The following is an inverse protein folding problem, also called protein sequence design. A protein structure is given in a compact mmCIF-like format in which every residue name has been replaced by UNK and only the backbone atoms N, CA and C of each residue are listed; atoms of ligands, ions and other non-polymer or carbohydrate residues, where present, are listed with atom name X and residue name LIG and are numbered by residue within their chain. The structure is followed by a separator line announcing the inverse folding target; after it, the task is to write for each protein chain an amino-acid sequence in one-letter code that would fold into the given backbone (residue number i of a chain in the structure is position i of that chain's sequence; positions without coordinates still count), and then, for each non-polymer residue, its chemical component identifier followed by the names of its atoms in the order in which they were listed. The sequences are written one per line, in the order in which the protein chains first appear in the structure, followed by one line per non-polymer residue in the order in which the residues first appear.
data_IF_879269907642
#
_entry.id   IF_879269907642
#
_cell.length_a   1.000
_cell.length_b   1.000
_cell.length_c   1.000
_cell.angle_alpha   90.00
_cell.angle_beta   90.00
_cell.angle_gamma   90.00
#
_symmetry.space_group_name_H-M   'P 1'
#
loop_
_entity.id
_entity.type
_entity.pdbx_description
1 polymer ?
#
# COMPACT_ATOMS: atom_id res chain seq x y z
N UNK A 1 -8.89 8.71 21.53
CA UNK A 1 -9.45 7.32 21.58
C UNK A 1 -10.87 7.43 21.59
N UNK A 2 -11.63 6.93 20.66
CA UNK A 2 -13.06 6.97 21.05
C UNK A 2 -13.62 6.85 22.09
N UNK A 3 -14.42 7.63 22.29
CA UNK A 3 -15.07 7.07 23.95
C UNK A 3 -15.82 5.88 23.70
N UNK A 4 -16.61 5.28 22.83
CA UNK A 4 -17.46 4.16 22.82
C UNK A 4 -16.76 3.25 21.88
N UNK A 5 -17.66 1.46 21.88
CA UNK A 5 -17.20 0.83 20.56
C UNK A 5 -17.81 1.36 19.73
N UNK A 6 -17.88 1.09 18.56
CA UNK A 6 -18.36 0.79 16.96
C UNK A 6 -18.47 -0.34 16.40
N UNK A 7 -19.42 -0.54 15.62
CA UNK A 7 -19.82 -1.11 14.83
C UNK A 7 -19.62 -0.67 13.27
N UNK A 8 -17.80 -1.01 12.95
CA UNK A 8 -17.52 -0.59 11.62
C UNK A 8 -17.37 -1.66 10.65
N UNK A 9 -18.55 -1.43 9.17
CA UNK A 9 -18.16 -2.08 8.18
C UNK A 9 -16.93 -1.46 7.46
N UNK A 10 -16.15 -2.24 6.85
CA UNK A 10 -14.73 -2.01 5.96
C UNK A 10 -14.94 -3.03 4.77
N UNK A 11 -14.76 -2.72 3.60
CA UNK A 11 -15.53 -2.85 2.06
C UNK A 11 -13.90 -2.98 1.47
N UNK A 12 -12.92 -4.40 1.09
CA UNK A 12 -11.70 -4.36 0.77
C UNK A 12 -12.31 -4.73 -0.91
N UNK A 13 -12.07 -3.67 -2.17
CA UNK A 13 -12.04 -3.71 -3.24
C UNK A 13 -11.38 -5.22 -3.76
N UNK A 14 -10.31 -5.55 -3.24
CA UNK A 14 -9.63 -6.75 -4.18
C UNK A 14 -9.34 -7.86 -2.86
N UNK A 15 -9.50 -8.90 -4.04
CA UNK A 15 -9.15 -10.65 -3.19
C UNK A 15 -8.65 -10.62 -1.82
N UNK A 16 -9.56 -10.91 -0.58
CA UNK A 16 -8.59 -11.59 0.81
C UNK A 16 -6.87 -11.80 0.41
N UNK A 17 -7.47 -13.27 -0.48
CA UNK A 17 -6.55 -14.23 -0.43
C UNK A 17 -5.28 -14.25 -1.01
N UNK A 18 -5.38 -12.65 -1.80
CA UNK A 18 -4.03 -12.18 -3.02
C UNK A 18 -3.09 -11.32 -1.86
N UNK A 19 -1.87 -11.23 -1.77
CA UNK A 19 -1.09 -10.64 -1.09
C UNK A 19 -1.14 -9.18 -1.67
N UNK A 20 -1.58 -8.12 -1.49
CA UNK A 20 -1.25 -6.80 -1.50
C UNK A 20 -1.39 -5.68 -0.48
N UNK A 21 -0.88 -4.04 -0.82
CA UNK A 21 -0.36 -3.60 -0.18
C UNK A 21 -1.69 -2.79 0.37
N UNK A 22 -2.96 -2.73 -0.15
CA UNK A 22 -4.31 -2.02 0.28
C UNK A 22 -4.92 -3.46 1.20
N UNK A 23 -4.71 -4.70 0.54
CA UNK A 23 -5.41 -5.71 1.60
C UNK A 23 -4.53 -5.75 2.80
N UNK A 24 -3.22 -5.85 2.83
CA UNK A 24 -2.30 -5.64 3.66
C UNK A 24 -2.87 -4.68 5.29
N UNK A 25 -2.83 -3.73 4.62
CA UNK A 25 -3.63 -2.03 5.24
C UNK A 25 -4.63 -2.36 5.74
N UNK A 26 -6.05 -3.18 5.09
CA UNK A 26 -7.37 -3.39 5.28
C UNK A 26 -7.13 -4.49 6.51
N UNK A 27 -6.56 -5.48 6.70
CA UNK A 27 -5.97 -6.29 7.28
C UNK A 27 -5.66 -5.72 8.89
N UNK A 28 -4.61 -5.05 8.40
CA UNK A 28 -3.91 -4.31 9.61
C UNK A 28 -4.58 -3.51 10.89
N UNK A 29 -5.83 -2.96 9.41
CA UNK A 29 -6.39 -1.57 10.57
C UNK A 29 -7.42 -2.36 10.85
N UNK A 30 -8.29 -3.70 10.43
CA UNK A 30 -9.29 -4.16 11.14
C UNK A 30 -9.07 -4.79 12.08
N UNK A 31 -7.65 -5.90 12.49
CA UNK A 31 -7.39 -6.42 13.71
C UNK A 31 -6.75 -5.27 14.69
N UNK A 32 -6.57 -3.83 14.16
CA UNK A 32 -5.98 -3.11 15.19
C UNK A 32 -7.59 -2.62 16.04
N UNK A 33 -8.52 -2.09 15.07
CA UNK A 33 -9.41 -1.89 15.75
C UNK A 33 -10.30 -2.83 16.38
N UNK A 34 -10.39 -4.08 15.71
CA UNK A 34 -10.67 -5.29 16.85
C UNK A 34 -9.56 -5.08 18.19
N UNK A 35 -8.88 -5.06 18.14
CA UNK A 35 -7.97 -5.20 19.24
C UNK A 35 -8.25 -4.09 20.49
N UNK A 36 -8.79 -2.57 20.12
CA UNK A 36 -8.84 -1.29 20.24
C UNK A 36 -10.64 -1.45 20.68
N UNK A 37 -11.31 -2.57 20.62
CA UNK A 37 -12.45 -2.90 21.61
C UNK A 37 -14.06 -2.27 20.11
N UNK A 38 -13.28 -2.39 19.16
CA UNK A 38 -14.87 -2.34 18.08
C UNK A 38 -15.09 -3.81 17.31
N UNK A 39 -16.34 -3.43 17.50
CA UNK A 39 -17.26 -4.69 16.15
C UNK A 39 -16.54 -4.22 14.97
N UNK A 40 -15.67 -5.45 14.11
CA UNK A 40 -15.71 -4.74 13.06
C UNK A 40 -16.47 -6.14 11.86
N UNK A 41 -16.53 -5.83 10.89
CA UNK A 41 -16.77 -6.21 9.78
C UNK A 41 -16.57 -6.33 8.19
N UNK A 42 -15.55 -7.01 7.88
CA UNK A 42 -14.42 -6.88 6.37
C UNK A 42 -15.66 -7.50 5.63
N UNK A 43 -15.95 -6.57 4.31
CA UNK A 43 -16.47 -7.48 2.89
C UNK A 43 -15.52 -7.37 1.96
N UNK A 44 -14.96 -8.59 1.74
CA UNK A 44 -14.13 -8.58 0.69
C UNK A 44 -14.50 -10.00 -0.62
N UNK A 45 -14.12 -9.64 -1.62
CA UNK A 45 -13.96 -10.86 -2.41
C UNK A 45 -12.75 -11.90 -2.03
N UNK A 46 -13.15 -13.12 -2.42
CA UNK A 46 -12.56 -14.41 -2.04
C UNK A 46 -12.61 -15.43 -2.68
N UNK A 47 -11.89 -16.47 -3.01
CA UNK A 47 -11.38 -17.65 -4.08
C UNK A 47 -11.97 -18.71 -2.65
N UNK A 48 -11.21 -18.69 -1.78
CA UNK A 48 -11.50 -20.32 -1.04
C UNK A 48 -12.03 -19.34 0.35
N UNK A 49 -13.45 -19.55 0.59
CA UNK A 49 -14.01 -18.59 1.84
C UNK A 49 -13.79 -19.08 3.29
N UNK A 50 -13.08 -20.93 3.09
CA UNK A 50 -12.75 -21.63 4.00
C UNK A 50 -11.43 -20.75 5.22
N UNK A 51 -11.02 -20.37 4.22
CA UNK A 51 -9.54 -19.25 5.10
C UNK A 51 -9.50 -17.92 5.41
N UNK A 52 -10.97 -18.00 5.22
CA UNK A 52 -11.10 -16.16 5.57
C UNK A 52 -11.45 -16.34 7.60
N UNK A 53 -10.84 -14.93 7.97
CA UNK A 53 -10.86 -14.42 9.22
C UNK A 53 -12.78 -14.60 9.82
N UNK A 54 -12.70 -14.71 11.00
CA UNK A 54 -14.00 -14.99 11.33
C UNK A 54 -14.90 -13.40 11.62
N UNK A 55 -13.65 -12.16 10.84
CA UNK A 55 -14.28 -10.88 10.98
C UNK A 55 -14.23 -10.55 9.39
N UNK A 56 -14.34 -11.35 8.36
CA UNK A 56 -14.22 -11.01 7.09
C UNK A 56 -15.51 -12.01 6.36
N UNK A 57 -16.27 -11.18 5.83
CA UNK A 57 -17.44 -11.84 5.30
C UNK A 57 -17.08 -12.02 2.93
N UNK A 58 -17.51 -13.10 2.74
CA UNK A 58 -17.09 -13.00 1.85
C UNK A 58 -18.51 -12.25 0.66
N UNK A 59 -17.78 -11.73 -0.65
CA UNK A 59 -18.82 -10.82 -1.79
C UNK A 59 -18.86 -11.71 -2.46
N UNK A 60 -17.80 -13.12 -2.93
CA UNK A 60 -18.27 -13.85 -4.00
C UNK A 60 -16.55 -14.06 -4.68
N UNK A 61 -16.32 -14.63 -5.50
CA UNK A 61 -15.28 -15.16 -6.12
C UNK A 61 -14.75 -13.63 -6.68
N UNK A 62 -13.61 -13.49 -6.99
CA UNK A 62 -12.61 -12.44 -7.81
C UNK A 62 -13.06 -12.61 -9.33
N UNK A 63 -12.67 -11.42 -10.14
CA UNK A 63 -12.22 -11.63 -11.93
C UNK A 63 -11.32 -10.97 -11.68
N UNK A 64 -9.77 -11.55 -12.65
CA UNK A 64 -8.67 -10.87 -12.59
C UNK A 64 -8.88 -10.37 -14.07
N UNK A 65 -8.16 -8.84 -13.65
CA UNK A 65 -8.38 -7.55 -14.79
C UNK A 65 -7.02 -6.91 -14.81
N UNK A 66 -6.12 -6.75 -15.89
CA UNK A 66 -4.87 -6.32 -15.98
C UNK A 66 -5.61 -4.40 -15.16
N UNK A 67 -4.59 -4.26 -14.64
CA UNK A 67 -4.22 -2.81 -14.04
C UNK A 67 -2.80 -2.54 -13.58
N UNK A 68 -2.42 -1.55 -13.75
CA UNK A 68 -0.96 -0.57 -13.77
C UNK A 68 -0.16 -1.67 -14.05
N UNK A 69 -0.02 -2.52 -14.62
CA UNK A 69 1.38 -3.52 -15.00
C UNK A 69 1.51 -4.51 -13.50
N UNK A 70 0.04 -4.36 -13.27
CA UNK A 70 -0.26 -5.81 -12.10
C UNK A 70 -1.79 -6.27 -12.63
N UNK A 71 -2.18 -7.44 -11.91
CA UNK A 71 -3.66 -8.41 -11.72
C UNK A 71 -4.03 -7.63 -10.82
N UNK A 72 -5.42 -6.81 -11.11
CA UNK A 72 -6.16 -6.70 -9.85
C UNK A 72 -7.39 -7.78 -10.18
N UNK A 73 -7.36 -8.27 -8.72
CA UNK A 73 -8.78 -9.41 -8.41
C UNK A 73 -10.14 -8.56 -7.44
N UNK A 74 -10.85 -8.51 -8.53
CA UNK A 74 -12.39 -7.51 -8.07
C UNK A 74 -13.32 -8.06 -8.64
N UNK A 75 -14.43 -7.80 -7.85
CA UNK A 75 -15.63 -8.35 -8.16
C UNK A 75 -16.85 -6.97 -8.22
N UNK A 76 -17.59 -6.81 -8.90
CA UNK A 76 -18.52 -5.89 -9.44
C UNK A 76 -19.48 -6.50 -10.41
N UNK A 77 -21.14 -6.00 -10.22
CA UNK A 77 -22.11 -6.76 -11.10
C UNK A 77 -23.14 -7.07 -10.29
N UNK A 78 -24.45 -7.34 -10.54
CA UNK A 78 -25.55 -7.49 -9.52
C UNK A 78 -25.61 -8.42 -8.73
N UNK A 79 -25.07 -9.48 -8.52
CA UNK A 79 -24.78 -10.86 -7.54
C UNK A 79 -24.00 -9.99 -6.53
N UNK A 80 -23.01 -9.33 -6.72
CA UNK A 80 -21.97 -8.99 -5.92
C UNK A 80 -23.23 -7.35 -5.41
N UNK A 81 -23.42 -6.56 -5.96
CA UNK A 81 -24.80 -5.95 -5.46
C UNK A 81 -25.72 -6.24 -4.49
N UNK A 82 -26.02 -7.34 -4.74
CA UNK A 82 -27.08 -8.11 -3.97
C UNK A 82 -26.17 -8.74 -2.24
N UNK A 83 -25.26 -9.00 -2.68
CA UNK A 83 -24.43 -9.30 -1.49
C UNK A 83 -23.98 -8.54 -0.50
N UNK A 84 -23.52 -7.24 -1.24
CA UNK A 84 -23.03 -6.06 -0.31
C UNK A 84 -24.36 -5.25 0.50
N UNK A 85 -25.53 -5.20 -0.35
CA UNK A 85 -27.08 -4.40 0.22
C UNK A 85 -27.16 -5.79 1.20
N UNK A 86 -27.03 -7.43 1.21
CA UNK A 86 -27.59 -8.23 2.42
C UNK A 86 -26.48 -7.78 3.74
N UNK A 87 -25.04 -7.38 3.24
CA UNK A 87 -23.95 -7.26 4.45
C UNK A 87 -24.67 -5.74 5.16
N UNK A 88 -25.07 -5.05 4.22
CA UNK A 88 -25.11 -3.43 4.83
C UNK A 88 -26.52 -3.84 5.73
N UNK A 89 -27.61 -4.53 5.32
CA UNK A 89 -28.88 -4.71 6.12
C UNK A 89 -28.72 -5.35 7.37
N UNK A 90 -27.72 -6.44 7.14
CA UNK A 90 -27.48 -7.37 8.74
C UNK A 90 -26.32 -6.69 9.55
N UNK A 91 -25.66 -5.74 9.21
CA UNK A 91 -24.15 -5.57 9.48
C UNK A 91 -24.90 -4.56 10.92
N UNK A 92 -25.67 -3.73 11.17
CA UNK A 92 -26.17 -2.59 11.48
C UNK A 92 -25.15 -1.53 12.44
N UNK A 93 -23.73 -1.11 11.09
CA UNK A 93 -23.01 -0.37 11.01
C UNK A 93 -23.14 0.90 11.90
N UNK A 94 -22.79 1.44 12.64
CA UNK A 94 -22.18 2.69 12.98
C UNK A 94 -21.56 3.91 11.21
N UNK A 95 -20.95 2.65 11.24
CA UNK A 95 -20.14 3.60 9.97
C UNK A 95 -19.62 2.57 9.16
N UNK A 96 -19.48 2.97 7.66
CA UNK A 96 -18.82 2.25 6.77
C UNK A 96 -17.45 3.10 6.29
N UNK A 97 -16.28 2.23 6.20
CA UNK A 97 -14.94 2.57 5.87
C UNK A 97 -14.85 1.61 4.08
N UNK A 98 -14.69 2.69 3.11
CA UNK A 98 -15.07 1.75 1.89
C UNK A 98 -13.33 2.14 0.97
N UNK A 99 -12.71 1.12 1.15
CA UNK A 99 -11.26 1.43 0.07
C UNK A 99 -11.34 1.41 -1.35
N UNK A 100 -11.08 2.23 -1.90
CA UNK A 100 -10.76 2.49 -3.35
C UNK A 100 -12.09 2.82 -4.18
N UNK A 101 -13.45 3.54 -3.30
CA UNK A 101 -14.50 3.59 -3.96
C UNK A 101 -14.17 4.20 -5.23
N UNK A 102 -13.13 4.24 -5.72
CA UNK A 102 -13.55 5.44 -6.91
C UNK A 102 -13.65 4.32 -8.47
N UNK A 103 -12.93 2.88 -8.34
CA UNK A 103 -13.09 1.96 -8.77
C UNK A 103 -13.84 0.99 -9.37
N UNK A 104 -14.32 0.40 -10.58
CA UNK A 104 -15.22 -0.77 -10.44
C UNK A 104 -15.07 -1.84 -9.64
N UNK A 105 -15.82 -1.96 -8.01
CA UNK A 105 -15.44 -2.94 -7.45
C UNK A 105 -16.83 -2.86 -6.47
N UNK A 106 -16.74 -3.82 -5.19
CA UNK A 106 -17.39 -3.75 -4.28
C UNK A 106 -17.62 -2.38 -3.56
N UNK A 107 -16.79 -1.61 -3.22
CA UNK A 107 -16.36 -0.86 -2.54
C UNK A 107 -17.35 0.46 -3.58
N UNK A 108 -17.35 0.45 -4.75
CA UNK A 108 -17.88 1.35 -5.29
C UNK A 108 -19.52 0.92 -5.18
N UNK A 109 -19.95 -0.15 -5.42
CA UNK A 109 -21.59 -0.69 -5.11
C UNK A 109 -21.97 -0.55 -3.65
N UNK A 110 -20.58 -0.66 -2.50
CA UNK A 110 -21.39 -0.33 -1.51
C UNK A 110 -21.33 1.23 -1.06
N UNK A 111 -20.91 1.91 -1.89
CA UNK A 111 -20.96 3.36 -1.81
C UNK A 111 -22.64 3.56 -2.19
N UNK A 112 -22.94 3.05 -3.78
CA UNK A 112 -24.48 2.97 -3.82
C UNK A 112 -25.44 2.69 -3.22
N UNK A 113 -24.83 1.58 -2.16
CA UNK A 113 -25.94 0.67 -1.45
C UNK A 113 -26.74 1.31 0.19
N UNK A 114 -25.51 2.06 0.05
CA UNK A 114 -25.69 2.88 1.29
C UNK A 114 -25.92 4.34 1.37
N UNK A 115 -26.79 4.96 2.36
CA UNK A 115 -26.70 6.12 2.94
C UNK A 115 -26.56 6.58 5.00
N UNK A 116 -26.11 7.09 4.85
CA UNK A 116 -25.07 7.28 6.42
C UNK A 116 -23.84 7.84 6.30
N UNK A 117 -23.25 7.35 7.62
CA UNK A 117 -21.60 7.67 7.94
C UNK A 117 -20.77 6.80 7.15
N UNK A 118 -20.28 7.24 6.28
CA UNK A 118 -19.68 6.53 4.84
C UNK A 118 -17.93 7.33 4.62
N UNK A 119 -16.92 6.63 5.02
CA UNK A 119 -15.20 7.00 5.12
C UNK A 119 -14.93 6.16 3.34
N UNK A 120 -14.30 7.11 2.64
CA UNK A 120 -13.66 6.94 1.70
C UNK A 120 -11.81 6.45 1.70
N UNK A 121 -11.13 5.54 1.61
CA UNK A 121 -9.82 5.68 1.46
C UNK A 121 -9.61 5.24 0.06
N UNK A 122 -8.49 6.13 -0.52
CA UNK A 122 -7.88 6.40 -1.34
C UNK A 122 -6.23 5.73 -1.35
N UNK A 123 -5.73 4.79 -2.62
CA UNK A 123 -4.44 4.42 -2.20
C UNK A 123 -3.91 4.43 -3.47
N UNK A 124 -4.50 4.76 -4.44
CA UNK A 124 -4.05 4.29 -5.68
C UNK A 124 -3.38 6.17 -6.07
N UNK A 125 -1.80 6.59 -6.83
CA UNK A 125 -1.39 7.68 -7.54
C UNK A 125 -1.65 7.19 -8.83
N UNK A 126 -2.27 7.29 -9.57
CA UNK A 126 -2.56 6.93 -10.73
C UNK A 126 -2.04 8.14 -12.26
N UNK A 127 -1.18 8.44 -12.75
CA UNK A 127 -0.88 9.36 -13.72
C UNK A 127 -1.91 9.10 -14.79
N UNK A 128 -3.07 10.52 -15.06
CA UNK A 128 -4.22 10.41 -16.12
C UNK A 128 -4.71 8.70 -16.70
N UNK A 129 -5.45 8.31 -15.38
CA UNK A 129 -6.71 7.28 -15.90
C UNK A 129 -7.42 7.56 -16.98
N UNK A 130 -7.79 7.48 -18.48
CA UNK A 130 -8.55 7.73 -19.15
C UNK A 130 -9.70 7.20 -18.53
N UNK A 131 -9.42 6.25 -18.24
CA UNK A 131 -11.05 5.45 -17.69
C UNK A 131 -11.97 6.19 -16.55
N UNK A 132 -11.34 6.37 -15.66
CA UNK A 132 -11.78 7.73 -14.64
C UNK A 132 -12.40 8.79 -14.99
N UNK A 133 -11.93 9.51 -16.20
CA UNK A 133 -12.35 10.36 -16.74
C UNK A 133 -13.93 9.84 -17.15
N UNK A 134 -13.77 9.08 -18.35
CA UNK A 134 -14.74 8.72 -18.62
C UNK A 134 -15.87 7.65 -18.27
N UNK A 135 -15.84 7.47 -16.79
CA UNK A 135 -17.19 7.07 -15.99
C UNK A 135 -17.67 8.26 -14.89
N UNK A 136 -16.61 9.18 -15.07
CA UNK A 136 -16.61 10.70 -14.12
C UNK A 136 -18.23 10.60 -12.85
N UNK A 137 -18.63 10.73 -14.82
CA UNK A 137 -20.43 11.22 -14.28
C UNK A 137 -21.23 10.54 -13.12
N UNK A 138 -20.74 8.85 -12.98
CA UNK A 138 -21.00 7.67 -12.46
C UNK A 138 -20.74 7.84 -11.39
N UNK A 139 -19.85 7.65 -11.54
CA UNK A 139 -18.44 8.18 -9.94
C UNK A 139 -19.08 9.18 -9.10
N UNK A 140 -19.43 10.54 -9.13
CA UNK A 140 -19.01 11.93 -8.94
C UNK A 140 -20.25 11.53 -7.80
N UNK A 141 -21.75 11.32 -8.34
CA UNK A 141 -22.27 10.83 -7.24
C UNK A 141 -22.10 10.22 -6.19
N UNK A 142 -21.08 8.96 -6.12
CA UNK A 142 -21.05 8.02 -5.05
C UNK A 142 -20.16 8.98 -4.26
N UNK A 143 -18.80 9.48 -4.51
CA UNK A 143 -17.95 10.22 -4.01
C UNK A 143 -18.39 11.17 -3.30
N UNK A 144 -19.49 12.08 -3.26
CA UNK A 144 -20.18 12.96 -2.55
C UNK A 144 -21.07 12.60 -1.79
N UNK A 145 -21.68 10.86 -1.30
CA UNK A 145 -22.11 10.59 -0.21
C UNK A 145 -21.14 10.74 0.61
N UNK A 146 -20.08 9.91 0.19
CA UNK A 146 -18.81 9.66 1.73
C UNK A 146 -18.49 11.48 2.17
N UNK A 147 -18.92 10.81 3.66
CA UNK A 147 -18.65 12.09 4.64
C UNK A 147 -17.40 12.54 5.07
N UNK A 148 -16.41 11.86 4.68
CA UNK A 148 -14.83 12.12 4.50
C UNK A 148 -14.28 11.17 3.25
N UNK A 149 -13.16 11.67 3.05
CA UNK A 149 -12.08 11.04 2.40
C UNK A 149 -11.03 11.45 2.94
N UNK A 150 -10.03 10.21 2.82
CA UNK A 150 -8.77 10.03 2.68
C UNK A 150 -8.09 9.44 1.99
N UNK A 151 -6.76 10.41 1.62
CA UNK A 151 -5.87 9.95 0.98
C UNK A 151 -4.68 9.16 1.60
N UNK A 152 -3.93 8.02 1.31
CA UNK A 152 -2.78 7.66 1.49
C UNK A 152 -1.41 8.83 1.65
N UNK A 153 -1.62 9.80 0.72
CA UNK A 153 -0.29 10.11 0.36
C UNK A 153 -0.68 11.48 -0.24
N UNK A 154 0.03 12.52 -0.67
CA UNK A 154 -0.14 13.65 -1.68
C UNK A 154 -0.48 13.35 -3.65
N UNK A 155 0.55 12.22 -3.44
CA UNK A 155 -0.01 11.05 -4.43
C UNK A 155 -0.87 10.94 -5.01
N UNK A 156 -2.31 10.16 -4.22
CA UNK A 156 -3.04 9.78 -3.60
C UNK A 156 -3.78 10.73 -4.07
N UNK A 157 -3.96 12.23 -3.11
CA UNK A 157 -4.94 13.33 -3.10
C UNK A 157 -4.59 14.02 -4.59
N UNK A 158 -3.59 13.76 -4.93
CA UNK A 158 -3.71 14.63 -6.16
C UNK A 158 -4.62 13.94 -7.34
N UNK A 159 -4.22 12.87 -7.15
CA UNK A 159 -5.31 11.73 -8.15
C UNK A 159 -6.68 12.33 -8.33
N UNK A 160 -7.47 12.25 -6.96
CA UNK A 160 -8.51 12.65 -6.47
C UNK A 160 -9.13 14.51 -7.33
N UNK A 161 -8.14 14.78 -6.53
CA UNK A 161 -8.55 16.72 -7.17
C UNK A 161 -8.57 16.49 -8.79
N UNK A 162 -7.25 15.65 -9.57
CA UNK A 162 -7.34 15.81 -10.54
C UNK A 162 -8.31 15.12 -11.85
N UNK A 163 -8.81 14.52 -10.98
CA UNK A 163 -10.36 13.46 -11.61
C UNK A 163 -11.42 13.84 -11.31
N UNK A 164 -11.70 13.81 -10.10
CA UNK A 164 -12.93 13.75 -9.02
C UNK A 164 -13.55 15.17 -8.89
N UNK A 165 -12.65 16.34 -9.02
CA UNK A 165 -12.65 17.60 -8.45
C UNK A 165 -12.86 17.62 -6.61
N UNK A 166 -12.23 16.76 -6.10
CA UNK A 166 -12.76 16.82 -5.10
C UNK A 166 -11.56 16.43 -3.91
N UNK A 167 -11.57 16.83 -2.45
CA UNK A 167 -10.28 16.36 -2.14
C UNK A 167 -10.07 15.30 -0.61
N UNK A 168 -9.15 15.31 -0.16
CA UNK A 168 -9.26 14.55 0.75
C UNK A 168 -7.83 14.68 2.33
N UNK A 169 -8.66 14.36 3.55
CA UNK A 169 -7.14 14.25 4.45
C UNK A 169 -5.84 13.86 3.85
N UNK A 170 -5.03 13.41 4.32
CA UNK A 170 -3.36 13.18 3.94
C UNK A 170 -3.62 11.97 5.58
N UNK A 171 -4.00 10.68 5.36
CA UNK A 171 -3.70 9.88 6.38
C UNK A 171 -2.65 8.89 6.05
N UNK A 172 -1.51 8.61 6.98
CA UNK A 172 -0.63 7.39 5.42
C UNK A 172 -1.28 6.55 6.27
N UNK A 173 -0.20 5.24 5.22
CA UNK A 173 -0.61 3.74 5.77
C UNK A 173 -0.14 3.29 7.39
N UNK A 174 -0.73 3.09 8.14
CA UNK A 174 -0.09 2.36 8.92
C UNK A 174 1.01 1.12 8.94
N UNK A 175 1.55 0.79 9.96
CA UNK A 175 2.58 0.03 9.71
C UNK A 175 3.04 -0.77 11.73
N UNK A 176 3.01 -1.74 11.63
CA UNK A 176 3.40 -2.45 12.68
C UNK A 176 5.19 -1.98 13.20
N UNK A 177 5.50 -0.91 13.30
CA UNK A 177 6.55 -0.33 13.57
C UNK A 177 7.38 -0.74 14.50
N UNK A 178 6.91 -1.44 15.94
CA UNK A 178 7.42 -2.52 16.51
C UNK A 178 7.97 -3.41 16.22
N UNK A 179 7.27 -3.94 15.31
CA UNK A 179 8.06 -5.20 15.01
C UNK A 179 9.38 -5.08 13.77
N UNK A 180 9.71 -4.16 13.52
CA UNK A 180 10.79 -3.77 12.90
C UNK A 180 12.06 -3.52 13.45
N UNK A 181 11.40 -2.68 14.49
CA UNK A 181 12.30 -1.68 15.40
C UNK A 181 13.09 -3.00 16.44
N UNK A 182 12.52 -3.97 16.66
CA UNK A 182 12.98 -5.04 17.21
C UNK A 182 14.16 -6.06 16.42
N UNK A 183 13.97 -5.98 15.07
CA UNK A 183 14.94 -6.57 14.10
C UNK A 183 16.04 -7.06 14.47
N UNK A 184 16.21 -8.07 14.52
CA UNK A 184 17.92 -8.35 15.08
C UNK A 184 19.33 -8.41 14.08
N UNK A 185 20.09 -7.98 14.15
CA UNK A 185 21.33 -8.10 13.17
C UNK A 185 21.48 -9.34 12.99
N UNK A 186 21.51 -9.94 11.86
CA UNK A 186 22.08 -11.39 11.68
C UNK A 186 23.51 -11.02 10.87
N UNK A 187 24.30 -12.18 11.33
CA UNK A 187 25.67 -11.61 10.80
C UNK A 187 26.04 -12.08 9.02
N UNK A 188 24.98 -13.17 8.72
CA UNK A 188 25.03 -13.61 7.28
C UNK A 188 24.36 -12.05 6.20
N UNK A 189 23.65 -11.22 6.59
CA UNK A 189 23.75 -9.83 5.97
C UNK A 189 24.16 -8.79 6.12
N UNK A 190 25.37 -8.76 6.58
CA UNK A 190 26.12 -7.59 7.89
C UNK A 190 26.91 -7.50 6.64
N UNK A 191 28.09 -6.28 6.65
CA UNK A 191 29.34 -5.98 5.62
C UNK A 191 28.93 -5.10 4.74
N UNK A 192 29.84 -5.05 3.55
CA UNK A 192 29.06 -4.24 2.42
C UNK A 192 27.79 -4.85 1.52
N UNK A 193 26.69 -4.50 2.03
CA UNK A 193 25.71 -5.02 1.85
C UNK A 193 23.95 -4.26 1.52
N UNK A 194 23.75 -4.54 0.24
CA UNK A 194 22.50 -4.24 -0.39
C UNK A 194 21.37 -5.13 -0.69
N UNK A 195 20.56 -4.72 0.34
CA UNK A 195 19.02 -5.42 0.70
C UNK A 195 18.03 -4.78 -0.44
N UNK A 196 17.27 -5.38 -1.07
CA UNK A 196 16.34 -5.47 -2.00
C UNK A 196 14.98 -6.31 -1.78
N UNK A 197 13.90 -5.38 -1.40
CA UNK A 197 12.62 -6.98 -0.92
C UNK A 197 11.19 -5.88 -2.08
N UNK A 198 10.71 -6.99 -3.04
CA UNK A 198 10.05 -6.69 -3.60
C UNK A 198 9.21 -7.74 -4.63
N UNK A 199 8.10 -7.91 -5.58
CA UNK A 199 8.29 -8.74 -6.89
C UNK A 199 9.14 -8.11 -7.70
N UNK A 200 10.44 -9.05 -7.68
CA UNK A 200 11.64 -7.98 -8.58
C UNK A 200 11.16 -8.62 -9.86
N UNK A 201 10.20 -9.48 -10.56
CA UNK A 201 9.98 -9.45 -11.88
C UNK A 201 9.11 -8.31 -12.44
N UNK A 202 8.41 -7.50 -11.53
CA UNK A 202 7.76 -6.63 -12.00
C UNK A 202 8.86 -5.27 -12.39
N UNK A 203 8.84 -5.05 -14.02
CA UNK A 203 9.81 -4.10 -13.82
C UNK A 203 9.86 -2.65 -13.12
N UNK A 204 8.60 -2.21 -13.32
CA UNK A 204 8.33 -1.18 -12.27
C UNK A 204 9.22 -1.35 -10.58
N UNK A 205 9.27 -1.99 -10.29
CA UNK A 205 10.25 -2.47 -9.07
C UNK A 205 12.05 -1.90 -9.09
N UNK A 206 12.08 -1.90 -10.46
CA UNK A 206 13.57 -1.74 -10.67
C UNK A 206 14.71 -2.27 -10.58
N UNK A 207 14.49 -3.76 -10.19
CA UNK A 207 15.82 -4.18 -9.85
C UNK A 207 16.97 -4.05 -10.84
N UNK A 208 16.06 -4.14 -11.89
CA UNK A 208 17.26 -3.68 -13.89
C UNK A 208 18.04 -2.36 -13.15
N UNK A 209 17.73 -1.59 -12.40
CA UNK A 209 18.42 -0.61 -12.40
C UNK A 209 19.84 -0.75 -11.42
N UNK A 210 19.51 -1.10 -10.63
CA UNK A 210 20.50 -2.04 -9.17
C UNK A 210 21.47 -3.34 -10.03
N UNK A 211 20.83 -3.87 -10.78
CA UNK A 211 21.83 -4.55 -11.91
C UNK A 211 22.76 -3.81 -12.82
N UNK A 212 22.10 -2.81 -13.46
CA UNK A 212 22.75 -1.40 -14.31
C UNK A 212 23.97 -1.21 -13.04
N UNK A 213 23.51 -0.62 -12.28
CA UNK A 213 24.65 0.15 -11.29
C UNK A 213 25.25 -0.83 -10.71
N UNK A 214 25.39 -1.83 -10.24
CA UNK A 214 26.31 -2.87 -9.87
C UNK A 214 27.99 -2.90 -9.89
N UNK A 215 28.27 -3.09 -11.38
CA UNK A 215 29.68 -2.73 -11.91
C UNK A 215 30.20 -1.46 -11.57
N UNK A 216 29.54 0.06 -11.32
CA UNK A 216 29.86 0.67 -10.92
C UNK A 216 30.55 0.67 -9.35
N UNK A 217 29.49 -0.02 -8.66
CA UNK A 217 29.71 0.24 -7.28
C UNK A 217 30.65 -0.81 -7.16
N UNK A 218 30.62 -2.22 -7.63
CA UNK A 218 31.55 -3.45 -7.48
C UNK A 218 32.86 -2.86 -7.53
N UNK A 219 33.72 -1.67 -8.64
CA UNK A 219 35.17 -1.24 -8.56
C UNK A 219 35.38 -0.46 -7.16
N UNK A 220 34.21 -0.01 -6.35
CA UNK A 220 34.60 0.45 -5.33
C UNK A 220 34.43 -0.21 -4.19
N UNK A 221 33.83 -0.82 -4.47
CA UNK A 221 33.27 -2.01 -3.02
C UNK A 221 33.73 -3.20 -3.53
N UNK A 222 34.73 -4.06 -3.48
CA UNK A 222 35.17 -5.35 -4.28
C UNK A 222 34.60 -6.70 -3.65
N UNK A 223 33.74 -5.88 -2.33
CA UNK A 223 33.17 -7.19 -1.41
C UNK A 223 31.70 -6.97 -1.11
N UNK A 224 31.52 -6.15 -2.28
CA UNK A 224 30.30 -5.96 -2.13
C UNK A 224 29.07 -7.24 -2.18
N UNK A 225 27.69 -7.40 -1.67
CA UNK A 225 26.39 -8.20 -1.89
C UNK A 225 25.27 -7.60 -1.85
N UNK A 226 24.62 -8.46 -2.86
CA UNK A 226 23.20 -7.68 -3.33
C UNK A 226 22.27 -9.17 -2.91
N UNK A 227 21.19 -8.77 -1.84
CA UNK A 227 20.18 -9.51 -1.26
C UNK A 227 19.06 -9.28 -1.82
N UNK A 228 18.20 -10.34 -2.62
CA UNK A 228 16.77 -10.26 -3.22
C UNK A 228 15.63 -11.07 -2.20
N UNK A 229 15.06 -10.42 -2.04
CA UNK A 229 13.85 -11.14 -0.86
C UNK A 229 12.59 -10.40 -2.11
N UNK A 230 12.07 -11.18 -1.86
CA UNK A 230 10.68 -11.56 -2.53
C UNK A 230 10.56 -12.80 -3.32
N UNK A 231 8.95 -13.01 -3.60
CA UNK A 231 8.40 -14.10 -4.74
C UNK A 231 9.12 -13.38 -5.95
N UNK A 232 9.02 -14.63 -6.84
CA UNK A 232 9.27 -15.29 -8.25
C UNK A 232 10.53 -15.92 -8.84
N UNK A 233 10.83 -15.91 -9.95
CA UNK A 233 11.68 -16.82 -10.93
C UNK A 233 12.78 -15.66 -10.90
N UNK A 234 13.69 -16.06 -10.03
CA UNK A 234 15.26 -15.40 -10.77
C UNK A 234 16.06 -15.60 -12.01
N UNK A 235 15.23 -16.31 -12.85
CA UNK A 235 16.40 -17.22 -13.78
C UNK A 235 16.68 -15.91 -14.94
N UNK A 236 15.62 -15.61 -15.25
CA UNK A 236 15.40 -14.04 -16.43
C UNK A 236 16.39 -13.22 -15.82
N UNK A 237 16.30 -12.71 -14.37
CA UNK A 237 17.31 -11.89 -13.67
C UNK A 237 18.58 -12.17 -13.65
N UNK A 238 18.80 -13.55 -13.77
CA UNK A 238 19.91 -13.53 -12.93
C UNK A 238 20.63 -13.68 -14.41
N UNK A 239 20.48 -14.49 -15.92
CA UNK A 239 20.87 -14.28 -17.34
C UNK A 239 20.77 -12.75 -17.51
N UNK A 240 20.55 -11.54 -16.98
CA UNK A 240 20.54 -9.89 -17.12
C UNK A 240 22.25 -9.79 -16.46
N UNK A 241 22.34 -9.93 -15.51
CA UNK A 241 23.81 -9.97 -14.60
C UNK A 241 24.92 -10.31 -15.20
N UNK A 242 25.93 -9.46 -15.22
CA UNK A 242 27.44 -9.54 -15.70
C UNK A 242 27.40 -10.81 -15.14
N UNK A 243 27.85 -12.07 -15.98
CA UNK A 243 28.67 -13.23 -15.44
C UNK A 243 29.79 -13.25 -14.26
N UNK A 244 30.49 -12.04 -14.21
CA UNK A 244 31.43 -12.14 -13.27
C UNK A 244 31.11 -11.11 -11.79
N UNK A 245 29.13 -11.00 -11.91
CA UNK A 245 29.38 -10.33 -11.00
C UNK A 245 28.44 -10.79 -9.89
N UNK A 246 27.77 -12.29 -10.92
CA UNK A 246 26.26 -13.20 -10.83
C UNK A 246 26.55 -13.45 -9.16
N UNK A 247 28.23 -14.03 -8.42
CA UNK A 247 28.27 -13.95 -7.31
C UNK A 247 27.80 -13.30 -5.93
N UNK A 248 28.10 -12.33 -6.75
CA UNK A 248 27.72 -11.11 -5.59
C UNK A 248 25.98 -11.18 -5.63
N UNK A 249 25.13 -11.84 -5.71
CA UNK A 249 23.61 -11.64 -5.89
C UNK A 249 23.57 -13.19 -4.91
N UNK A 250 22.60 -12.87 -3.90
CA UNK A 250 21.81 -14.06 -3.37
C UNK A 250 20.33 -13.60 -3.78
N UNK A 251 19.46 -14.39 -3.97
CA UNK A 251 17.89 -14.44 -3.85
C UNK A 251 17.28 -15.50 -3.08
N UNK A 252 16.84 -14.43 -1.97
CA UNK A 252 16.55 -15.39 -0.86
C UNK A 252 15.18 -15.85 -1.20
N UNK A 253 14.31 -15.69 -1.93
CA UNK A 253 13.10 -15.85 -2.64
C UNK A 253 11.94 -15.43 -1.10
N UNK A 254 10.97 -15.72 -1.09
CA UNK A 254 9.87 -15.18 -0.15
C UNK A 254 9.83 -15.44 1.65
N UNK A 255 10.53 -14.48 2.11
CA UNK A 255 11.40 -14.37 3.49
C UNK A 255 9.84 -13.91 4.26
N UNK A 256 9.89 -14.56 5.78
CA UNK A 256 9.18 -14.68 6.77
C UNK A 256 8.73 -12.99 7.33
N UNK A 257 7.63 -13.01 7.51
CA UNK A 257 7.96 -10.76 8.46
C UNK A 257 8.81 -10.89 9.69
N UNK A 258 9.44 -11.55 10.72
CA UNK A 258 10.44 -12.39 11.22
C UNK A 258 11.83 -11.83 10.55
N UNK A 259 12.27 -12.40 9.55
CA UNK A 259 13.15 -12.73 8.68
C UNK A 259 13.42 -11.17 7.87
N UNK A 260 12.26 -10.88 7.71
CA UNK A 260 12.14 -8.94 6.82
C UNK A 260 12.50 -7.95 7.58
N UNK A 261 12.00 -8.03 9.60
CA UNK A 261 12.88 -6.83 10.17
C UNK A 261 13.88 -7.61 10.41
N UNK A 262 14.53 -8.29 10.78
CA UNK A 262 16.14 -8.84 11.10
C UNK A 262 16.70 -8.50 9.63
N UNK A 263 16.44 -8.61 8.50
CA UNK A 263 16.56 -8.41 7.41
C UNK A 263 17.13 -6.65 7.31
N UNK A 264 16.01 -5.77 7.31
CA UNK A 264 16.19 -4.57 7.68
C UNK A 264 17.06 -3.70 8.16
N UNK A 265 17.00 -4.58 9.47
CA UNK A 265 18.20 -4.20 10.96
C UNK A 265 19.20 -4.25 10.45
N UNK A 266 19.85 -5.60 9.51
CA UNK A 266 21.35 -6.45 9.28
C UNK A 266 21.77 -5.40 8.20
N UNK A 267 21.55 -5.32 6.75
CA UNK A 267 21.94 -4.88 5.59
C UNK A 267 22.28 -3.24 5.83
N UNK A 268 23.27 -3.09 5.36
CA UNK A 268 23.94 -1.87 5.15
C UNK A 268 23.57 -0.16 4.63
N UNK A 269 22.74 -1.14 3.32
CA UNK A 269 21.85 -0.46 2.60
C UNK A 269 20.31 -1.03 2.26
N UNK A 270 19.28 -0.30 2.52
CA UNK A 270 18.60 -1.17 1.73
C UNK A 270 17.92 -0.35 0.31
N UNK A 271 17.88 -0.93 -0.42
CA UNK A 271 17.35 -0.06 -2.03
C UNK A 271 16.33 -0.41 -2.54
N UNK A 272 15.39 0.82 -2.60
CA UNK A 272 14.42 0.66 -3.32
C UNK A 272 14.14 1.56 -4.93
N UNK A 273 14.41 0.66 -5.79
CA UNK A 273 14.60 1.73 -7.06
C UNK A 273 13.65 1.56 -8.14
N UNK A 274 12.42 1.51 -7.68
CA UNK A 274 11.00 1.78 -7.88
C UNK A 274 11.10 2.73 -9.15
N UNK A 275 10.85 2.58 -10.43
CA UNK A 275 10.47 3.35 -11.59
C UNK A 275 9.38 4.32 -11.48
N UNK A 276 8.15 3.56 -10.73
CA UNK A 276 6.73 4.20 -10.57
C UNK A 276 6.07 3.46 -10.11
N UNK A 277 4.59 3.71 -9.91
CA UNK A 277 3.47 3.13 -9.98
C UNK A 277 3.37 2.52 -8.37
N UNK A 278 4.19 3.28 -7.72
CA UNK A 278 3.49 3.61 -6.04
C UNK A 278 2.98 4.65 -5.57
N UNK A 279 2.38 4.50 -4.14
CA UNK A 279 1.17 5.70 -4.22
C UNK A 279 1.75 5.83 -2.83
N UNK A 280 2.56 5.17 -1.65
CA UNK A 280 3.08 5.39 -0.80
C UNK A 280 4.22 5.46 -0.25
N UNK A 281 4.54 3.46 -0.64
CA UNK A 281 5.74 2.84 -0.22
C UNK A 281 5.41 2.45 1.06
N UNK A 282 4.80 1.51 1.48
CA UNK A 282 4.82 0.69 3.16
C UNK A 282 6.22 0.08 3.08
N UNK A 283 6.64 -0.55 2.38
CA UNK A 283 8.44 -1.17 2.49
C UNK A 283 9.41 -0.45 3.15
N UNK A 284 8.90 1.18 2.42
CA UNK A 284 9.76 2.20 2.49
C UNK A 284 9.77 2.20 4.06
N UNK A 285 8.47 2.89 5.04
CA UNK A 285 8.18 2.84 5.53
C UNK A 285 8.83 2.10 7.01
N UNK A 286 8.10 0.30 6.60
CA UNK A 286 8.98 -0.80 7.15
C UNK A 286 10.43 -0.31 7.63
N UNK A 287 10.87 -0.25 6.06
CA UNK A 287 12.80 -0.34 6.33
C UNK A 287 13.53 0.94 7.55
N UNK A 288 12.50 2.22 6.77
CA UNK A 288 12.65 3.09 8.11
C UNK A 288 12.44 2.70 9.78
N UNK A 289 11.32 2.03 10.16
CA UNK A 289 11.03 1.69 11.06
C UNK A 289 12.26 0.27 11.47
N UNK A 290 12.63 -0.01 10.77
CA UNK A 290 13.75 -0.93 10.77
C UNK A 290 15.07 -0.27 11.72
N UNK A 291 15.47 0.96 11.27
CA UNK A 291 16.29 1.47 10.87
C UNK A 291 17.47 1.35 9.81
N UNK A 292 17.28 0.46 8.72
CA UNK A 292 17.67 0.90 7.69
C UNK A 292 18.27 2.25 7.18
N UNK A 293 19.52 2.58 6.02
CA UNK A 293 19.58 3.26 5.88
C UNK A 293 19.18 3.25 4.52
N UNK A 294 17.92 3.49 4.08
CA UNK A 294 17.46 3.81 2.49
C UNK A 294 18.07 4.42 1.54
N UNK A 295 17.72 3.93 0.23
CA UNK A 295 18.64 4.83 -0.71
C UNK A 295 16.76 3.80 -1.76
N UNK A 296 16.81 5.14 -2.33
CA UNK A 296 15.26 4.84 -2.84
C UNK A 296 15.26 6.05 -4.46
N UNK A 297 14.75 5.69 -4.95
CA UNK A 297 14.55 6.69 -6.38
C UNK A 297 13.38 7.96 -6.07
N UNK A 298 13.44 8.77 -6.23
CA UNK A 298 13.11 10.12 -6.04
C UNK A 298 11.59 10.54 -7.10
N UNK A 299 10.75 9.10 -7.21
CA UNK A 299 9.70 8.82 -7.73
C UNK A 299 8.82 9.88 -6.14
N UNK A 300 7.45 10.13 -6.84
CA UNK A 300 6.41 11.32 -5.61
C UNK A 300 6.45 10.76 -4.66
N UNK A 301 5.66 9.36 -4.39
CA UNK A 301 5.71 8.60 -3.31
C UNK A 301 7.12 8.74 -2.52
N UNK A 302 7.86 8.59 -3.22
CA UNK A 302 9.01 7.97 -2.08
C UNK A 302 10.19 9.23 -1.57
N UNK A 303 9.77 10.05 -2.65
CA UNK A 303 10.64 11.56 -2.36
C UNK A 303 9.52 12.47 -0.94
N UNK A 304 7.87 12.57 -1.09
CA UNK A 304 7.28 12.70 0.05
C UNK A 304 7.53 11.64 1.22
N UNK A 305 7.70 10.46 1.32
CA UNK A 305 7.49 9.81 2.32
C UNK A 305 9.36 10.13 2.88
N UNK A 306 10.44 9.98 2.32
CA UNK A 306 11.40 10.18 2.44
C UNK A 306 11.86 12.39 3.06
N UNK A 307 10.85 12.72 2.74
CA UNK A 307 11.17 14.24 3.53
C UNK A 307 12.25 14.64 2.25
N UNK A 308 11.95 14.71 1.01
CA UNK A 308 12.78 15.00 -0.14
C UNK A 308 14.32 14.96 0.47
N UNK A 309 14.68 13.86 0.99
CA UNK A 309 16.28 13.63 1.55
C UNK A 309 16.64 13.21 2.59
N UNK A 310 15.85 14.25 3.50
CA UNK A 310 16.26 14.11 5.19
C UNK A 310 16.19 12.61 5.73
N UNK A 311 15.08 11.78 4.96
CA UNK A 311 14.83 10.82 6.08
C UNK A 311 15.40 9.55 5.21
N UNK A 312 16.28 9.54 4.00
CA UNK A 312 16.87 8.53 3.34
C UNK A 312 17.22 9.35 2.05
N UNK A 313 18.39 8.21 1.49
CA UNK A 313 18.95 9.19 0.15
C UNK A 313 18.06 8.62 -1.13
N UNK A 314 18.18 10.15 -1.48
CA UNK A 314 17.36 9.87 -2.47
C UNK A 314 18.06 9.19 -4.25
N UNK A 315 17.95 8.80 -5.56
CA UNK A 315 18.07 8.94 -6.68
C UNK A 315 18.23 9.54 -7.40
N UNK A 316 18.10 10.05 -8.68
CA UNK A 316 17.26 10.35 -9.93
C UNK A 316 16.29 8.70 -10.62
N UNK A 317 15.29 8.45 -10.54
CA UNK A 317 14.42 7.21 -11.39
C UNK A 317 15.18 7.31 -12.32
N UNK A 318 15.43 5.38 -12.43
CA UNK A 318 15.66 4.89 -13.71
C UNK A 318 17.19 5.72 -14.39
N UNK A 319 18.12 6.05 -13.17
CA UNK A 319 19.03 6.38 -13.82
C UNK A 319 20.37 5.81 -12.47
N UNK A 320 20.39 4.71 -13.15
CA UNK A 320 21.88 3.56 -12.77
C UNK A 320 23.14 4.31 -12.24
N UNK A 321 23.57 5.16 -12.92
CA UNK A 321 24.87 5.85 -12.40
C UNK A 321 24.75 7.13 -11.39
N UNK A 322 23.94 7.64 -11.40
CA UNK A 322 23.16 8.34 -9.97
C UNK A 322 22.98 7.05 -8.67
N UNK A 323 22.43 6.34 -9.02
CA UNK A 323 22.22 4.87 -7.72
C UNK A 323 23.53 4.56 -7.70
N UNK A 324 24.81 4.44 -8.59
CA UNK A 324 25.55 4.08 -8.23
C UNK A 324 26.49 5.25 -7.65
N UNK A 325 26.30 6.25 -7.76
CA UNK A 325 27.10 7.31 -7.01
C UNK A 325 26.58 7.70 -5.48
N UNK A 326 25.19 7.41 -5.57
CA UNK A 326 24.59 7.50 -4.05
C UNK A 326 24.83 6.10 -3.38
N UNK A 327 25.17 5.14 -3.43
CA UNK A 327 25.90 4.11 -3.01
C UNK A 327 27.25 4.40 -2.70
N UNK A 328 27.86 4.70 -3.59
CA UNK A 328 29.33 4.52 -3.22
C UNK A 328 29.34 5.78 -1.90
N UNK A 329 29.04 6.71 -1.69
CA UNK A 329 29.07 8.35 -1.03
C UNK A 329 28.35 7.32 0.31
N UNK A 330 27.55 6.89 0.36
CA UNK A 330 27.03 6.43 1.39
C UNK A 330 28.03 5.32 2.12
N UNK A 331 28.23 4.23 1.06
CA UNK A 331 29.18 3.36 1.52
C UNK A 331 30.73 3.57 2.10
N UNK A 332 31.05 5.24 1.48
CA UNK A 332 32.56 5.98 2.20
C UNK A 332 32.22 6.17 3.66
N UNK A 333 31.05 6.78 4.01
CA UNK A 333 30.73 7.43 4.96
C UNK A 333 29.66 7.03 6.16
N UNK A 334 30.22 6.25 6.89
CA UNK A 334 29.47 5.51 8.34
C UNK A 334 28.47 6.80 8.85
N UNK A 335 29.17 7.94 8.91
CA UNK A 335 28.74 8.88 10.06
C UNK A 335 27.28 9.11 9.20
N UNK A 336 27.39 9.53 8.04
CA UNK A 336 26.10 10.20 7.37
C UNK A 336 25.51 8.82 6.85
N UNK A 337 25.23 7.29 7.11
CA UNK A 337 24.91 6.14 6.72
C UNK A 337 24.01 6.49 8.48
N UNK A 338 24.49 6.69 9.20
CA UNK A 338 24.09 6.53 10.67
C UNK A 338 23.14 7.56 10.95
N UNK A 339 23.75 8.80 10.47
CA UNK A 339 22.40 9.74 10.85
C UNK A 339 21.07 10.01 9.85
N UNK A 340 21.49 9.49 8.48
CA UNK A 340 20.04 8.61 7.97
C UNK A 340 19.39 7.52 8.49
N UNK A 341 19.71 6.34 9.10
CA UNK A 341 19.08 5.83 9.95
C UNK A 341 18.29 6.33 11.19
N UNK A 342 19.14 6.73 11.93
CA UNK A 342 18.36 7.46 13.07
C UNK A 342 17.27 8.57 12.23
N UNK A 343 17.60 9.69 11.78
CA UNK A 343 16.59 10.34 11.31
C UNK A 343 15.31 9.43 10.54
N UNK A 344 15.52 8.23 9.57
CA UNK A 344 14.55 7.88 9.12
C UNK A 344 14.19 6.75 10.02
N UNK A 345 14.78 6.13 11.45
CA UNK A 345 13.83 5.34 12.15
C UNK A 345 13.15 6.52 12.64
N UNK A 346 12.93 7.15 13.16
CA UNK A 346 12.04 8.41 13.93
C UNK A 346 10.93 8.57 13.13
N UNK A 347 11.11 8.71 11.83
CA UNK A 347 10.28 8.96 10.61
C UNK A 347 9.47 8.03 11.00
N UNK A 348 9.84 6.33 10.59
CA UNK A 348 9.11 4.95 10.33
C UNK A 348 8.30 5.19 11.55
N UNK A 349 8.50 5.41 13.09
CA UNK A 349 7.83 5.49 13.91
C UNK A 349 6.29 6.30 13.70
N UNK A 350 6.57 7.38 12.96
CA UNK A 350 5.08 7.94 13.04
C UNK A 350 4.08 7.89 12.11
N UNK A 351 4.31 6.77 11.30
CA UNK A 351 3.61 5.50 10.79
C UNK A 351 2.92 4.37 11.19
N UNK A 352 3.27 4.74 12.72
CA UNK A 352 2.99 3.67 13.76
C UNK A 352 1.41 3.22 13.66
N UNK A 353 0.38 2.35 13.61
CA UNK A 353 -0.75 2.11 13.89
C UNK A 353 -1.39 2.72 14.92
N UNK A 354 -0.64 3.24 16.08
CA UNK A 354 -0.73 3.75 17.30
C UNK A 354 -1.42 5.25 17.04
N UNK A 355 -0.47 5.94 16.11
CA UNK A 355 -0.96 7.54 15.38
C UNK A 355 -1.31 7.56 14.18
N UNK A 356 -1.53 6.17 13.15
CA UNK A 356 -2.44 6.35 12.20
C UNK A 356 -4.07 6.21 12.99
N UNK A 357 -3.97 5.56 13.70
CA UNK A 357 -5.70 5.37 14.07
C UNK A 357 -5.98 6.17 14.85
N UNK A 358 -5.00 6.90 15.45
CA UNK A 358 -5.71 8.19 15.76
C UNK A 358 -6.43 9.21 15.07
N UNK A 359 -5.25 9.48 14.13
CA UNK A 359 -5.87 10.41 13.09
C UNK A 359 -7.04 9.59 12.11
N UNK A 360 -7.33 8.49 12.07
CA UNK A 360 -8.63 7.69 11.42
C UNK A 360 -9.41 7.78 11.97
N UNK A 361 -9.40 7.95 13.28
CA UNK A 361 -10.76 7.83 14.32
C UNK A 361 -10.89 9.49 14.84
N UNK A 362 -10.60 10.38 14.54
CA UNK A 362 -10.79 11.59 14.18
C UNK A 362 -11.58 11.83 13.21
N UNK A 363 -11.64 11.11 11.84
CA UNK A 363 -12.18 11.40 10.81
C UNK A 363 -13.46 10.51 10.93
N UNK A 364 -13.43 9.56 11.98
CA UNK A 364 -15.06 8.54 11.83
C UNK A 364 -15.55 9.42 13.27
N UNK A 365 -15.29 10.26 14.29
CA UNK A 365 -15.52 10.99 14.99
C UNK A 365 -16.58 12.09 14.35
N UNK A 366 -15.67 12.98 13.28
CA UNK A 366 -16.43 13.77 12.54
C UNK A 366 -17.38 13.16 12.05
N UNK A 367 -17.22 12.09 10.89
CA UNK A 367 -18.35 11.64 10.13
C UNK A 367 -19.47 10.95 11.08
N UNK A 368 -19.96 10.53 12.10
CA UNK A 368 -20.74 9.98 12.97
C UNK A 368 -21.54 11.00 13.92
N UNK A 369 -20.40 12.29 14.05
CA UNK A 369 -21.41 13.12 14.67
C UNK A 369 -22.99 13.84 14.12
N UNK A 370 -23.96 13.71 14.99
CA UNK A 370 -25.63 13.73 14.45
C UNK A 370 -25.92 13.55 13.35
N UNK A 371 -25.45 12.26 12.68
CA UNK A 371 -25.81 11.29 11.63
C UNK A 371 -26.29 10.29 12.36
N UNK A 372 -27.03 9.29 12.23
CA UNK A 372 -28.09 8.86 12.04
C UNK A 372 -26.79 6.85 11.42
N UNK A 373 -27.23 5.65 11.96
CA UNK A 373 -26.92 4.36 11.20
C UNK A 373 -26.60 4.77 9.85
N UNK A 374 -25.60 3.78 9.40
CA UNK A 374 -25.81 3.28 7.89
C UNK A 374 -26.86 2.55 7.75
N UNK A 375 -27.87 2.50 6.36
CA UNK A 375 -29.08 1.88 6.50
C UNK A 375 -28.50 2.00 4.47
N UNK A 376 -29.67 0.94 4.44
CA UNK A 376 -29.95 0.98 2.84
C UNK A 376 -30.37 2.37 1.85
N UNK A 377 -29.41 2.47 1.12
CA UNK A 377 -30.17 3.90 0.19
C UNK A 377 -31.68 3.65 -0.62
N UNK A 378 -32.60 4.39 0.08
CA UNK A 378 -33.89 4.39 -1.27
C UNK A 378 -33.58 4.60 -2.49
N UNK A 379 -32.51 5.41 -2.65
CA UNK A 379 -32.25 5.97 -4.09
C UNK A 379 -31.53 4.80 -4.76
N UNK A 380 -32.21 3.53 -5.96
CA UNK A 380 -30.77 2.66 -6.51
C UNK A 380 -30.49 3.92 -7.86
N UNK A 381 -31.07 4.88 -8.18
CA UNK A 381 -30.90 5.37 -9.43
C UNK A 381 -29.52 4.80 -10.13
N UNK A 382 -28.40 5.51 -9.66
CA UNK A 382 -26.92 5.40 -9.67
C UNK A 382 -26.73 3.90 -10.17
N UNK A 383 -27.37 3.05 -9.64
CA UNK A 383 -26.94 1.15 -9.85
C UNK A 383 -28.00 0.79 -11.60
N UNK A 384 -29.33 1.95 -11.24
CA UNK A 384 -30.41 1.85 -12.38
C UNK A 384 -29.93 2.46 -13.92
N UNK A 385 -29.08 3.40 -14.00
CA UNK A 385 -28.37 4.03 -14.40
C UNK A 385 -27.32 3.46 -15.34
N UNK A 386 -26.42 3.11 -14.49
CA UNK A 386 -25.52 1.60 -15.01
C UNK A 386 -25.90 0.85 -15.70
N UNK A 387 -27.13 0.00 -15.47
CA UNK A 387 -27.55 -1.24 -16.29
C UNK A 387 -28.46 -0.55 -17.58
N UNK A 388 -29.01 0.63 -17.08
CA UNK A 388 -29.74 1.01 -19.07
C UNK A 388 -28.89 1.26 -19.92
N UNK A 389 -27.71 1.49 -19.61
CA UNK A 389 -26.34 2.24 -20.66
C UNK A 389 -25.60 0.60 -21.62
N UNK A 390 -26.04 -0.66 -20.88
CA UNK A 390 -26.05 -1.51 -21.80
C UNK A 390 -26.81 -2.27 -22.53
N UNK A 391 -27.95 -1.73 -23.04
CA UNK A 391 -28.78 -1.71 -24.01
C UNK A 391 -29.04 -0.83 -25.32
N UNK A 392 -27.77 -0.58 -25.23
CA UNK A 392 -27.76 0.47 -26.87
C UNK A 392 -26.11 0.15 -27.43
#
# INVERSE_FOLDING_TARGET
MLTRSLKIGIVCPYSWDTPGGVQNHIRDLAEFLIAAGHEVSVLAPAIDESLLPSYVVSAGKPISIPYNGAVARVLFGPVAFARVRQWISQGDFDLLHLHEPAIPSISLLACWAADGPMVGTFHAAAKRQKIIFAIGPILEPAIEKLSARIAVSEAARLTLTDHLDTDAVIIPNGIYASRYAHGTKQSKWQGNTIGFIGRFEEPRKGLSVLVEALPIIARFAPDIKVFVAGPGDSTDVEKSIDPQLRHRFEFLGKISEEDKADFMASVSLYVAPNTGGESFGIILAEALAGGACVVASDIPAFDDLLGHGEFGALFTSEDSTDLAKVIIDLLRDDAKRQKLSEAGKARGQSFDWTAVAEQIYSVYEMSIVGSEKVRLASDTRSWNRFLSKDDK
#
